data_IF_517853809407
#
_entry.id   IF_517853809407
#
_cell.length_a   1.000
_cell.length_b   1.000
_cell.length_c   1.000
_cell.angle_alpha   90.00
_cell.angle_beta   90.00
_cell.angle_gamma   90.00
#
_symmetry.space_group_name_H-M   'P 1'
#
loop_
_entity.id
_entity.type
_entity.pdbx_description
1 polymer ?
#
# COMPACT_ATOMS: atom_id res chain seq x y z
N UNK A 1 9.82 1.71 -15.61
CA UNK A 1 8.87 2.40 -17.13
C UNK A 1 7.70 2.29 -16.58
N UNK A 2 6.86 3.26 -15.96
CA UNK A 2 5.53 2.95 -15.66
C UNK A 2 4.74 3.17 -17.03
N UNK A 3 4.87 2.02 -17.91
CA UNK A 3 3.37 1.70 -19.02
C UNK A 3 2.23 1.84 -18.64
N UNK A 4 1.56 2.44 -19.20
CA UNK A 4 -0.18 2.59 -18.59
C UNK A 4 -0.29 3.36 -17.31
N UNK A 5 0.35 4.38 -16.83
CA UNK A 5 0.04 5.11 -16.06
C UNK A 5 -0.36 6.16 -16.33
N UNK A 6 -1.58 7.08 -16.46
CA UNK A 6 -1.96 7.83 -16.72
C UNK A 6 -2.34 9.30 -15.59
N UNK A 7 -1.61 10.65 -15.93
CA UNK A 7 -1.64 11.76 -14.80
C UNK A 7 -2.42 12.83 -15.14
N UNK A 8 -3.04 12.40 -16.26
CA UNK A 8 -3.87 13.51 -17.33
C UNK A 8 -5.38 12.87 -17.78
N UNK A 9 -6.41 13.08 -17.41
CA UNK A 9 -7.22 12.98 -18.52
C UNK A 9 -7.07 13.54 -20.43
N UNK A 10 -6.61 14.03 -20.20
CA UNK A 10 -6.31 14.47 -21.82
C UNK A 10 -5.39 13.45 -22.43
N UNK A 11 -3.85 12.98 -21.67
CA UNK A 11 -3.58 11.54 -22.03
C UNK A 11 -4.37 10.34 -22.41
N UNK A 12 -5.71 10.44 -21.58
CA UNK A 12 -6.27 8.95 -22.05
C UNK A 12 -6.14 8.52 -23.22
N UNK A 13 -5.65 7.33 -23.71
CA UNK A 13 -5.90 6.50 -24.62
C UNK A 13 -7.01 6.40 -25.43
N UNK A 14 -7.23 5.64 -26.40
CA UNK A 14 -8.58 5.15 -27.21
C UNK A 14 -8.80 3.95 -26.20
N UNK A 15 -8.08 2.98 -26.68
CA UNK A 15 -7.82 1.80 -25.67
C UNK A 15 -8.47 1.68 -24.25
N UNK A 16 -8.59 3.23 -23.66
CA UNK A 16 -9.16 3.11 -21.97
C UNK A 16 -10.32 3.79 -22.05
N UNK A 17 -10.55 3.76 -23.20
CA UNK A 17 -12.12 3.91 -23.54
C UNK A 17 -13.33 3.06 -23.87
N UNK A 18 -14.62 3.22 -23.19
CA UNK A 18 -15.21 1.89 -23.28
C UNK A 18 -15.04 0.94 -22.41
N UNK A 19 -13.97 1.28 -21.52
CA UNK A 19 -13.94 0.25 -20.57
C UNK A 19 -14.45 -0.18 -19.43
N UNK A 20 -13.85 -0.80 -18.46
CA UNK A 20 -14.72 -0.95 -17.06
C UNK A 20 -14.14 -0.28 -16.52
N UNK A 21 -14.76 0.28 -15.64
CA UNK A 21 -14.08 1.43 -14.87
C UNK A 21 -14.28 0.76 -13.25
N UNK A 22 -12.62 1.21 -12.37
CA UNK A 22 -13.26 1.30 -11.32
C UNK A 22 -12.10 2.38 -10.93
N UNK A 23 -13.20 2.91 -9.26
CA UNK A 23 -12.02 4.01 -8.80
C UNK A 23 -12.20 4.52 -7.45
N UNK A 24 -11.47 4.57 -6.41
CA UNK A 24 -11.19 4.58 -5.33
C UNK A 24 -10.01 5.02 -5.13
N UNK A 25 -9.74 5.26 -3.88
CA UNK A 25 -8.25 5.59 -3.75
C UNK A 25 -7.17 4.47 -2.97
N UNK A 26 -7.45 3.51 -3.28
CA UNK A 26 -6.98 2.08 -3.82
C UNK A 26 -5.52 2.25 -2.65
N UNK A 27 -5.76 2.73 -1.43
CA UNK A 27 -4.47 2.48 -0.36
C UNK A 27 -4.41 1.50 0.02
N UNK A 28 -3.10 0.98 -0.14
CA UNK A 28 -2.42 -0.66 0.32
C UNK A 28 -3.30 -1.89 -0.65
N UNK A 29 -4.15 -1.18 -1.65
CA UNK A 29 -4.57 -2.37 -2.83
C UNK A 29 -4.89 -3.92 -2.30
N UNK A 30 -5.21 -4.06 -1.21
CA UNK A 30 -6.13 -4.71 -0.08
C UNK A 30 -6.73 -5.75 -0.84
N UNK A 31 -6.96 -6.62 -0.34
CA UNK A 31 -8.12 -8.09 -0.88
C UNK A 31 -9.74 -7.88 -1.32
N UNK A 32 -10.01 -6.64 -0.67
CA UNK A 32 -11.12 -5.96 -1.07
C UNK A 32 -11.15 -5.30 -2.16
N UNK A 33 -10.15 -4.49 -2.69
CA UNK A 33 -10.16 -3.65 -3.98
C UNK A 33 -9.27 -4.77 -4.18
N UNK A 34 -8.50 -5.82 -4.77
CA UNK A 34 -8.22 -6.43 -5.47
C UNK A 34 -9.77 -7.25 -6.17
N UNK A 35 -10.75 -7.46 -5.22
CA UNK A 35 -11.91 -8.38 -5.24
C UNK A 35 -12.47 -7.73 -6.57
N UNK A 36 -12.39 -6.20 -6.44
CA UNK A 36 -13.34 -5.51 -7.43
C UNK A 36 -13.01 -5.35 -8.69
N UNK A 37 -11.30 -5.03 -8.72
CA UNK A 37 -10.67 -5.15 -10.37
C UNK A 37 -10.33 -6.98 -10.77
N UNK A 38 -10.69 -7.87 -9.94
CA UNK A 38 -11.02 -9.04 -10.52
C UNK A 38 -12.53 -9.08 -11.08
N UNK A 39 -13.57 -8.46 -10.14
CA UNK A 39 -14.82 -8.40 -11.42
C UNK A 39 -14.36 -7.50 -12.51
N UNK A 40 -13.90 -6.17 -11.84
CA UNK A 40 -14.02 -5.83 -13.43
C UNK A 40 -13.13 -6.08 -14.71
N UNK A 41 -11.79 -7.40 -14.18
CA UNK A 41 -11.35 -7.85 -15.58
C UNK A 41 -12.29 -8.72 -15.76
N UNK A 42 -13.11 -9.64 -14.82
CA UNK A 42 -14.53 -10.82 -15.40
C UNK A 42 -15.27 -10.06 -16.64
N UNK A 43 -15.69 -8.99 -16.31
CA UNK A 43 -16.57 -8.22 -17.17
C UNK A 43 -15.51 -7.64 -18.36
N UNK A 44 -14.74 -7.10 -18.34
CA UNK A 44 -13.66 -6.93 -19.53
C UNK A 44 -13.49 -7.76 -20.90
N UNK A 45 -13.07 -9.40 -19.89
CA UNK A 45 -13.15 -10.27 -20.91
C UNK A 45 -13.84 -10.65 -21.39
N UNK A 46 -15.32 -10.76 -21.06
CA UNK A 46 -16.38 -10.82 -21.80
C UNK A 46 -16.98 -10.11 -22.75
N UNK A 47 -16.23 -8.68 -22.56
CA UNK A 47 -16.85 -7.61 -23.15
C UNK A 47 -15.94 -6.80 -24.09
N UNK A 48 -14.94 -7.68 -24.27
CA UNK A 48 -13.05 -7.31 -24.91
C UNK A 48 -12.58 -5.82 -25.17
N UNK A 49 -13.04 -5.21 -23.77
CA UNK A 49 -12.53 -4.18 -23.47
C UNK A 49 -11.54 -4.08 -22.02
N UNK A 50 -10.77 -3.27 -22.00
CA UNK A 50 -9.42 -2.36 -21.25
C UNK A 50 -10.26 -2.59 -19.66
N UNK A 51 -9.66 -2.60 -18.62
CA UNK A 51 -9.95 -2.48 -17.26
C UNK A 51 -8.81 -1.28 -16.78
N UNK A 52 -9.57 0.49 -16.30
CA UNK A 52 -9.12 1.43 -16.02
C UNK A 52 -9.85 1.18 -14.37
N UNK A 53 -8.35 1.78 -13.44
CA UNK A 53 -8.57 1.78 -12.24
C UNK A 53 -8.33 3.73 -11.94
N UNK A 54 -8.85 3.86 -11.78
CA UNK A 54 -8.86 5.10 -11.15
C UNK A 54 -8.71 5.70 -10.13
N UNK A 55 -7.61 6.11 -9.53
CA UNK A 55 -7.69 6.99 -8.38
C UNK A 55 -6.86 8.33 -8.05
N UNK A 56 -6.22 8.71 -7.14
CA UNK A 56 -6.12 10.22 -6.65
C UNK A 56 -4.56 10.36 -6.19
N UNK A 57 -4.15 11.47 -6.86
CA UNK A 57 -2.69 11.54 -6.34
C UNK A 57 -2.28 13.71 -5.80
N UNK A 58 -2.73 13.97 -5.12
CA UNK A 58 -2.47 13.51 -3.71
C UNK A 58 -3.75 12.43 -3.14
N UNK A 59 -4.28 11.77 -2.20
CA UNK A 59 -5.31 10.99 -1.45
C UNK A 59 -6.31 12.20 -1.41
N UNK A 60 -7.19 12.18 -1.53
CA UNK A 60 -8.06 13.45 -1.05
C UNK A 60 -8.54 13.93 0.52
N UNK A 61 -8.24 12.78 1.09
CA UNK A 61 -8.01 12.92 2.68
C UNK A 61 -6.87 14.31 3.30
N UNK A 62 -5.89 14.03 2.42
CA UNK A 62 -4.82 14.87 2.68
C UNK A 62 -5.12 16.32 2.31
N UNK A 63 -6.12 16.45 0.75
CA UNK A 63 -6.13 18.18 0.64
C UNK A 63 -7.20 18.70 1.41
N UNK A 64 -8.24 17.48 1.64
CA UNK A 64 -9.30 17.99 2.45
C UNK A 64 -9.15 18.63 4.16
N UNK A 65 -7.53 17.95 4.51
CA UNK A 65 -7.93 17.65 6.30
C UNK A 65 -6.24 17.61 5.98
N UNK A 66 -5.29 18.70 5.64
CA UNK A 66 -4.17 18.68 5.66
C UNK A 66 -3.44 18.49 6.82
N UNK A 67 -3.60 18.77 7.72
CA UNK A 67 -3.52 18.59 9.56
C UNK A 67 -3.88 17.47 9.61
N UNK A 68 -4.41 16.61 9.26
CA UNK A 68 -4.62 15.12 9.45
C UNK A 68 -3.27 14.03 8.90
N UNK A 69 -2.42 14.10 9.57
CA UNK A 69 -1.82 13.25 8.74
C UNK A 69 -1.95 11.93 8.53
N UNK A 70 -2.75 11.35 7.62
CA UNK A 70 -3.30 10.24 7.59
C UNK A 70 -1.98 9.49 6.79
N UNK A 71 -1.16 8.73 7.40
CA UNK A 71 -0.60 7.80 7.20
C UNK A 71 -0.77 6.90 5.76
N UNK A 72 0.26 6.94 4.82
CA UNK A 72 -0.04 6.45 3.84
C UNK A 72 0.03 4.59 3.98
N UNK A 73 -0.29 3.75 3.40
CA UNK A 73 -0.23 2.23 3.23
C UNK A 73 0.85 2.04 2.02
N UNK A 74 0.41 2.62 0.81
CA UNK A 74 1.35 2.76 -0.36
C UNK A 74 1.84 4.04 -0.95
N UNK A 75 2.80 3.99 -1.07
CA UNK A 75 3.49 5.28 -2.01
C UNK A 75 3.25 5.16 -3.91
N UNK A 76 2.73 5.99 -4.83
CA UNK A 76 1.97 6.33 -5.74
C UNK A 76 2.21 5.28 -6.82
N UNK A 77 4.02 4.86 -6.82
CA UNK A 77 4.35 3.95 -7.65
C UNK A 77 3.75 2.62 -7.36
N UNK A 78 4.26 2.49 -6.23
CA UNK A 78 4.22 0.87 -5.57
C UNK A 78 2.43 0.79 -6.21
N UNK A 79 1.55 1.82 -5.84
CA UNK A 79 0.11 1.87 -5.66
C UNK A 79 -0.73 1.45 -7.24
N UNK A 80 0.36 1.97 -8.44
CA UNK A 80 0.24 1.59 -9.68
C UNK A 80 0.64 0.52 -9.93
N UNK A 81 2.10 -0.21 -10.03
CA UNK A 81 2.05 -1.38 -10.05
C UNK A 81 1.22 -2.16 -9.28
N UNK A 82 0.80 -2.00 -7.85
CA UNK A 82 -0.10 -3.11 -7.52
C UNK A 82 -1.38 -3.22 -8.24
N UNK A 83 -2.34 -2.22 -8.43
CA UNK A 83 -3.56 -2.05 -9.29
C UNK A 83 -3.11 -2.68 -10.58
N UNK A 84 -2.24 -2.73 -11.49
CA UNK A 84 -1.74 -3.36 -12.78
C UNK A 84 -1.65 -5.24 -12.67
N UNK A 85 -0.97 -5.89 -11.52
CA UNK A 85 -0.64 -6.64 -10.64
C UNK A 85 -2.80 -7.25 -10.28
N UNK A 86 -3.26 -6.61 -9.79
CA UNK A 86 -4.88 -6.95 -9.96
C UNK A 86 -5.60 -6.81 -10.84
N UNK A 87 -5.21 -7.02 -11.79
CA UNK A 87 -5.68 -6.82 -13.15
C UNK A 87 -6.24 -5.49 -13.71
N UNK A 88 -5.59 -4.37 -13.72
CA UNK A 88 -6.05 -2.99 -14.53
C UNK A 88 -4.75 -3.02 -15.63
N UNK A 89 -5.28 -2.61 -17.17
CA UNK A 89 -4.71 -2.29 -17.85
C UNK A 89 -4.36 -0.64 -18.03
N UNK A 90 -4.90 0.10 -17.56
CA UNK A 90 -4.45 1.43 -17.02
C UNK A 90 -4.81 2.12 -15.72
N UNK A 91 -3.96 2.36 -15.42
CA UNK A 91 -4.13 3.04 -14.10
C UNK A 91 -4.45 4.89 -14.81
N UNK A 92 -5.24 5.34 -13.72
CA UNK A 92 -5.30 6.93 -14.24
C UNK A 92 -5.29 7.55 -12.52
N UNK A 93 -4.29 8.56 -12.18
CA UNK A 93 -4.22 9.19 -11.14
C UNK A 93 -4.78 10.70 -11.43
N UNK A 94 -6.02 10.94 -10.93
CA UNK A 94 -6.51 12.40 -11.06
C UNK A 94 -6.25 12.92 -9.88
N UNK A 95 -5.62 14.17 -10.33
CA UNK A 95 -5.32 15.19 -9.10
C UNK A 95 -5.84 15.64 -8.63
N UNK A 96 -6.10 14.98 -7.37
CA UNK A 96 -7.11 15.78 -6.01
C UNK A 96 -6.50 17.06 -5.80
N UNK A 97 -7.50 18.32 -6.07
CA UNK A 97 -7.14 19.61 -5.58
C UNK A 97 -8.86 20.00 -5.30
N UNK A 98 -8.71 21.09 -4.55
CA UNK A 98 -9.97 21.49 -4.47
C UNK A 98 -10.66 21.57 -4.99
N UNK A 99 -11.04 22.13 -6.55
CA UNK A 99 -11.58 22.28 -7.56
C UNK A 99 -12.65 20.82 -8.14
N UNK A 100 -11.79 19.78 -7.96
CA UNK A 100 -12.21 18.46 -8.14
C UNK A 100 -12.69 18.11 -7.34
N UNK A 101 -12.48 17.88 -5.65
CA UNK A 101 -13.55 17.64 -4.25
C UNK A 101 -14.33 18.43 -4.14
N UNK A 102 -14.57 19.95 -5.00
CA UNK A 102 -15.76 20.61 -4.48
C UNK A 102 -16.63 20.56 -5.78
N UNK A 103 -16.72 19.49 -6.62
CA UNK A 103 -17.29 19.44 -7.92
C UNK A 103 -18.81 18.79 -7.60
N UNK A 104 -19.84 18.90 -7.76
CA UNK A 104 -21.26 17.82 -7.12
C UNK A 104 -20.91 16.85 -8.00
N UNK A 105 -21.88 16.09 -7.21
CA UNK A 105 -21.59 14.23 -7.50
C UNK A 105 -22.01 13.84 -9.26
N UNK A 106 -23.37 14.69 -9.64
CA UNK A 106 -23.71 14.76 -11.24
C UNK A 106 -22.95 14.96 -11.99
N UNK A 107 -22.10 16.23 -11.48
CA UNK A 107 -20.76 16.72 -12.41
C UNK A 107 -19.89 16.33 -12.67
N UNK A 108 -19.61 15.61 -11.63
CA UNK A 108 -18.35 14.19 -11.63
C UNK A 108 -18.61 13.29 -12.81
N UNK A 109 -19.52 12.57 -12.17
CA UNK A 109 -19.80 11.23 -12.88
C UNK A 109 -20.23 12.03 -14.65
N UNK A 110 -20.56 13.28 -15.05
CA UNK A 110 -20.73 13.62 -16.58
C UNK A 110 -19.52 13.97 -17.12
N UNK A 111 -18.56 14.77 -16.37
CA UNK A 111 -17.41 15.28 -16.78
C UNK A 111 -16.32 14.78 -16.84
N UNK A 112 -15.94 13.86 -15.72
CA UNK A 112 -15.06 12.81 -15.98
C UNK A 112 -14.90 11.46 -16.25
N UNK A 113 -16.38 10.93 -15.48
CA UNK A 113 -17.15 8.79 -16.13
C UNK A 113 -17.00 9.33 -17.53
N UNK A 114 -18.42 10.36 -18.17
CA UNK A 114 -19.11 10.05 -19.12
C UNK A 114 -18.32 10.50 -20.06
N UNK A 115 -17.95 12.23 -20.09
CA UNK A 115 -17.36 12.47 -21.09
C UNK A 115 -15.92 12.15 -21.72
N UNK A 116 -14.81 11.66 -20.25
CA UNK A 116 -14.10 11.10 -20.41
C UNK A 116 -13.37 9.40 -20.96
N UNK A 117 -14.10 8.94 -19.85
CA UNK A 117 -13.70 7.91 -20.29
C UNK A 117 -14.64 6.91 -20.83
N UNK A 118 -16.07 6.93 -21.05
CA UNK A 118 -17.34 6.62 -21.50
C UNK A 118 -16.99 5.07 -21.02
N UNK A 119 -17.30 4.45 -19.65
CA UNK A 119 -17.17 2.63 -19.54
C UNK A 119 -18.41 2.77 -19.98
N UNK A 120 -18.58 1.16 -20.17
CA UNK A 120 -19.31 0.25 -20.43
C UNK A 120 -20.16 -0.08 -18.92
N UNK A 121 -18.96 -0.35 -18.02
CA UNK A 121 -19.27 -0.92 -16.77
C UNK A 121 -18.51 -0.28 -15.73
N UNK A 122 -19.43 0.38 -14.76
CA UNK A 122 -18.39 0.55 -13.46
C UNK A 122 -18.76 -0.18 -12.16
N UNK A 123 -17.35 -0.84 -11.78
CA UNK A 123 -17.42 -1.99 -10.85
C UNK A 123 -16.92 -1.07 -9.30
N UNK A 124 -17.95 -1.30 -8.11
CA UNK A 124 -17.31 -0.47 -6.96
C UNK A 124 -17.92 -1.87 -5.95
N UNK A 125 -17.68 -1.14 -4.66
CA UNK A 125 -17.71 -1.89 -3.35
C UNK A 125 -19.23 -0.57 -2.55
N UNK A 126 -19.54 -1.33 -2.01
CA UNK A 126 -20.90 -0.62 -1.47
C UNK A 126 -20.87 0.63 -0.48
N UNK A 127 -19.84 0.57 -0.15
CA UNK A 127 -18.95 1.90 0.92
C UNK A 127 -18.72 3.00 -0.57
N UNK A 128 -18.54 2.60 -1.39
CA UNK A 128 -18.08 3.41 -2.80
C UNK A 128 -18.87 5.30 -2.05
N UNK A 129 -17.88 6.31 -2.05
CA UNK A 129 -18.97 7.53 -2.17
C UNK A 129 -17.69 8.86 -2.86
N UNK A 130 -18.89 9.65 -3.52
CA UNK A 130 -17.87 10.60 -4.78
C UNK A 130 -18.63 12.20 -4.56
N UNK A 131 -18.19 12.60 -5.90
CA UNK A 131 -18.42 14.49 -4.99
C UNK A 131 -18.44 15.24 -3.76
N UNK A 132 -18.92 16.10 -4.58
CA UNK A 132 -18.35 17.12 -2.93
C UNK A 132 -19.01 16.93 -1.76
N UNK A 133 -18.50 16.88 -0.93
CA UNK A 133 -18.59 16.22 0.48
C UNK A 133 -19.43 14.80 0.57
N UNK A 134 -19.14 13.71 -0.11
CA UNK A 134 -19.31 12.52 -0.53
C UNK A 134 -21.15 12.26 -0.61
N UNK A 135 -21.74 13.23 -1.41
CA UNK A 135 -23.32 13.60 -1.55
C UNK A 135 -23.33 12.12 -2.96
N UNK A 136 -22.44 12.17 -3.70
CA UNK A 136 -22.46 10.47 -4.38
C UNK A 136 -22.41 9.65 -3.69
N UNK A 137 -23.22 8.15 -4.25
CA UNK A 137 -23.22 6.79 -3.55
C UNK A 137 -23.51 5.91 -4.79
N UNK A 138 -23.08 4.55 -4.43
CA UNK A 138 -23.49 3.84 -5.50
C UNK A 138 -25.01 3.65 -5.85
N UNK A 139 -26.15 3.56 -5.31
CA UNK A 139 -27.36 4.28 -5.83
C UNK A 139 -27.73 5.47 -6.94
N UNK A 140 -27.03 6.72 -6.47
CA UNK A 140 -26.80 7.85 -7.67
C UNK A 140 -26.33 7.10 -8.56
N UNK A 141 -24.78 6.51 -8.34
CA UNK A 141 -24.17 5.68 -9.47
C UNK A 141 -24.82 5.33 -10.76
N UNK A 142 -25.55 3.95 -10.13
CA UNK A 142 -26.66 3.06 -10.50
C UNK A 142 -27.36 3.98 -11.57
N UNK A 143 -28.10 5.18 -11.17
CA UNK A 143 -29.43 5.71 -11.47
C UNK A 143 -29.14 6.33 -12.67
N UNK A 144 -27.82 7.56 -12.69
CA UNK A 144 -27.05 7.94 -13.59
C UNK A 144 -26.78 6.85 -14.67
N UNK A 145 -26.09 5.82 -14.31
CA UNK A 145 -25.23 5.11 -15.46
C UNK A 145 -26.89 4.66 -16.36
N UNK A 146 -28.24 4.22 -16.30
CA UNK A 146 -29.15 4.19 -16.92
C UNK A 146 -29.79 5.19 -17.57
N UNK A 147 -29.54 6.14 -17.44
CA UNK A 147 -29.59 7.40 -18.14
C UNK A 147 -28.20 8.03 -19.32
N UNK A 148 -26.89 7.33 -18.65
CA UNK A 148 -25.49 7.67 -19.75
C UNK A 148 -24.93 6.43 -20.15
N UNK A 149 -25.57 5.31 -20.27
CA UNK A 149 -25.64 4.25 -21.17
C UNK A 149 -24.36 3.55 -20.69
N UNK A 150 -24.07 3.23 -19.10
CA UNK A 150 -23.28 2.77 -17.83
C UNK A 150 -23.64 1.55 -16.87
N UNK A 151 -23.21 0.07 -16.65
CA UNK A 151 -24.17 -0.15 -15.70
C UNK A 151 -22.75 -0.24 -14.69
N UNK A 152 -23.55 -0.39 -13.45
CA UNK A 152 -22.77 -0.19 -12.19
C UNK A 152 -22.83 -2.16 -11.48
N UNK A 153 -21.86 -2.41 -11.25
CA UNK A 153 -21.81 -3.04 -10.26
C UNK A 153 -21.03 -3.33 -9.20
N UNK A 154 -21.86 -3.62 -8.03
CA UNK A 154 -21.87 -3.59 -6.48
C UNK A 154 -21.12 -4.54 -6.27
N UNK A 155 -19.99 -4.60 -5.62
CA UNK A 155 -18.97 -5.78 -4.98
C UNK A 155 -19.39 -6.13 -3.50
N UNK A 156 -19.74 -6.86 -3.23
CA UNK A 156 -19.37 -7.32 -1.50
C UNK A 156 -18.17 -7.19 -0.78
N UNK A 157 -18.19 -6.50 0.36
CA UNK A 157 -16.96 -6.42 0.76
C UNK A 157 -16.09 -7.30 1.15
N UNK A 158 -14.90 -7.76 1.49
CA UNK A 158 -14.10 -8.50 1.66
C UNK A 158 -14.04 -8.95 3.00
N UNK A 159 -14.20 -10.08 3.91
CA UNK A 159 -13.77 -10.12 5.33
C UNK A 159 -12.72 -10.88 5.56
N UNK A 160 -12.18 -11.16 7.22
CA UNK A 160 -10.98 -12.32 7.49
C UNK A 160 -11.47 -12.68 9.32
N UNK A 161 -11.27 -13.46 9.01
CA UNK A 161 -11.23 -13.99 10.85
C UNK A 161 -10.06 -13.24 11.24
N UNK A 162 -10.11 -12.34 12.72
CA UNK A 162 -9.39 -11.88 13.40
C UNK A 162 -9.92 -12.47 14.51
N UNK A 163 -8.78 -13.18 15.70
CA UNK A 163 -9.05 -13.50 16.98
C UNK A 163 -10.77 -14.58 17.24
N UNK A 164 -11.06 -14.71 16.24
CA UNK A 164 -12.34 -15.64 16.26
C UNK A 164 -13.82 -14.50 15.26
N UNK A 165 -13.14 -13.22 15.58
CA UNK A 165 -14.05 -12.25 14.63
C UNK A 165 -13.94 -12.41 13.29
N UNK A 166 -15.11 -11.99 12.49
CA UNK A 166 -14.96 -11.84 10.81
C UNK A 166 -15.41 -10.75 11.08
N UNK A 167 -13.86 -9.89 10.43
CA UNK A 167 -13.85 -8.09 10.37
C UNK A 167 -13.94 -7.95 9.18
N UNK A 168 -14.31 -6.87 8.56
CA UNK A 168 -14.29 -6.20 7.23
C UNK A 168 -13.08 -5.96 7.08
N UNK A 169 -12.74 -6.34 5.91
CA UNK A 169 -11.11 -5.95 5.13
C UNK A 169 -10.94 -4.40 5.22
N UNK A 170 -10.31 -3.05 5.56
CA UNK A 170 -10.07 -2.37 4.98
C UNK A 170 -8.75 -1.61 5.41
N UNK A 171 -8.33 -0.48 4.51
CA UNK A 171 -7.55 0.29 4.97
C UNK A 171 -7.01 0.79 6.49
N UNK A 172 -8.23 1.28 6.70
CA UNK A 172 -8.12 1.62 8.32
C UNK A 172 -7.89 0.20 8.89
N UNK A 173 -8.33 -1.02 8.87
CA UNK A 173 -7.83 -2.22 9.51
C UNK A 173 -6.72 -2.35 9.80
N UNK A 174 -5.89 -2.25 8.47
CA UNK A 174 -4.47 -2.53 7.97
C UNK A 174 -3.80 -1.64 8.56
N UNK A 175 -4.18 -0.47 8.74
CA UNK A 175 -3.13 0.38 9.47
C UNK A 175 -3.58 0.48 11.04
N UNK A 176 -4.27 0.24 11.72
CA UNK A 176 -4.60 0.09 13.07
C UNK A 176 -3.61 -1.67 13.54
N UNK A 177 -4.25 -2.70 12.49
CA UNK A 177 -3.03 -3.50 12.50
C UNK A 177 -1.53 -3.03 12.85
N UNK A 178 -0.77 -2.45 11.98
CA UNK A 178 0.15 -2.28 11.85
C UNK A 178 0.88 -1.51 13.14
N UNK A 179 -0.27 -0.47 13.46
CA UNK A 179 0.37 0.14 14.72
C UNK A 179 -0.20 -0.76 15.74
N UNK A 180 -0.17 -1.60 15.97
CA UNK A 180 -0.61 -2.69 16.47
C UNK A 180 0.60 -3.83 16.93
N UNK A 181 1.56 -3.72 15.79
CA UNK A 181 2.57 -4.19 15.41
C UNK A 181 2.08 -5.88 14.49
N UNK A 182 0.85 -6.01 14.11
CA UNK A 182 0.33 -7.33 13.87
C UNK A 182 0.27 -7.36 12.51
N UNK A 183 1.96 -7.20 12.18
CA UNK A 183 2.27 -7.09 10.57
C UNK A 183 2.10 -8.55 9.83
N UNK A 184 1.84 -9.65 10.36
CA UNK A 184 1.25 -11.13 10.11
C UNK A 184 -0.51 -10.67 9.37
N UNK A 185 -1.06 -10.18 10.16
CA UNK A 185 -2.55 -9.95 10.29
C UNK A 185 -2.99 -8.78 8.91
N UNK A 186 -1.79 -7.78 9.00
CA UNK A 186 -1.84 -7.04 8.05
C UNK A 186 -1.49 -7.34 6.59
N UNK A 187 -0.76 -8.04 6.52
CA UNK A 187 -0.41 -9.40 5.17
C UNK A 187 -1.57 -9.71 4.93
N UNK A 188 -2.00 -10.48 5.54
CA UNK A 188 -3.77 -11.46 4.89
C UNK A 188 -4.16 -10.54 4.53
N UNK A 189 -4.82 -9.08 5.03
CA UNK A 189 -5.71 -8.58 4.91
C UNK A 189 -5.16 -7.66 3.52
N UNK A 190 -3.97 -7.75 3.63
CA UNK A 190 -3.64 -7.33 1.65
C UNK A 190 -3.16 -8.24 0.74
N UNK A 191 -3.37 -9.76 1.11
CA UNK A 191 -2.85 -10.23 0.42
C UNK A 191 -1.48 -10.90 -0.33
N UNK A 192 -0.59 -10.13 0.29
CA UNK A 192 1.32 -10.37 0.48
C UNK A 192 1.40 -9.25 1.61
N UNK A 193 2.81 -9.63 2.14
CA UNK A 193 3.63 -8.37 3.18
C UNK A 193 3.59 -7.45 2.99
N UNK A 194 2.92 -6.73 4.16
CA UNK A 194 3.19 -4.99 4.11
C UNK A 194 4.39 -4.54 3.44
N UNK A 195 4.57 -3.70 2.52
CA UNK A 195 5.97 -2.93 2.22
C UNK A 195 6.40 -1.78 2.45
N UNK A 196 7.12 -1.57 2.91
CA UNK A 196 8.03 -0.33 3.32
C UNK A 196 8.96 0.14 3.10
N UNK A 197 8.98 1.25 1.53
CA UNK A 197 10.01 1.80 1.04
C UNK A 197 10.72 3.32 1.29
N UNK A 198 12.01 3.21 1.17
CA UNK A 198 12.43 4.22 1.38
C UNK A 198 13.70 4.56 0.53
N UNK A 199 14.83 5.42 1.31
CA UNK A 199 16.25 5.15 0.88
C UNK A 199 17.12 5.13 1.55
N UNK A 200 18.15 4.11 1.26
CA UNK A 200 19.41 4.01 2.45
C UNK A 200 20.26 5.45 2.18
N UNK A 201 19.79 5.81 3.80
CA UNK A 201 20.90 6.79 4.13
C UNK A 201 21.87 6.77 5.51
N UNK A 202 23.03 7.26 5.86
CA UNK A 202 23.81 7.12 6.54
C UNK A 202 23.42 6.95 7.97
N UNK A 203 23.49 6.23 8.93
CA UNK A 203 22.90 5.63 10.44
C UNK A 203 24.56 6.03 10.95
N UNK A 204 24.31 6.17 12.52
CA UNK A 204 25.21 6.84 13.20
C UNK A 204 26.38 5.37 12.91
N UNK A 205 26.21 4.10 12.43
CA UNK A 205 27.02 3.35 12.45
C UNK A 205 28.00 2.01 13.81
N UNK A 206 26.42 2.50 14.13
CA UNK A 206 26.60 1.54 15.61
C UNK A 206 26.67 0.37 15.13
N UNK A 207 26.17 -0.26 14.58
CA UNK A 207 25.82 -2.18 13.76
C UNK A 207 27.28 -2.19 13.69
N UNK A 208 27.98 -1.78 13.48
CA UNK A 208 29.32 -1.62 13.25
C UNK A 208 30.32 -1.89 13.86
N UNK A 209 30.36 -1.66 15.17
CA UNK A 209 31.07 -1.94 16.53
C UNK A 209 30.56 -3.01 17.05
N UNK A 210 29.36 -3.94 16.72
CA UNK A 210 29.11 -4.90 17.10
C UNK A 210 28.77 -6.42 16.17
N UNK A 211 29.60 -5.66 15.31
CA UNK A 211 29.44 -7.01 13.62
C UNK A 211 28.35 -6.96 13.40
N UNK A 212 27.41 -6.47 13.32
CA UNK A 212 25.88 -6.69 12.80
C UNK A 212 26.05 -4.99 11.97
N UNK A 213 26.43 -5.04 10.78
CA UNK A 213 26.04 -3.54 10.15
C UNK A 213 24.93 -3.46 9.54
N UNK A 214 24.16 -2.38 9.83
CA UNK A 214 22.73 -2.00 9.81
C UNK A 214 22.10 -1.01 8.34
N UNK A 215 21.62 -1.24 7.68
CA UNK A 215 21.21 -0.34 6.46
C UNK A 215 20.18 0.80 7.00
N UNK A 216 20.15 2.03 7.45
CA UNK A 216 19.00 2.75 7.90
C UNK A 216 18.24 3.40 6.95
N UNK A 217 16.52 3.21 6.86
CA UNK A 217 15.86 3.93 5.94
C UNK A 217 15.41 4.78 6.26
N UNK A 218 15.61 5.85 5.14
CA UNK A 218 15.25 7.36 5.67
C UNK A 218 14.31 7.55 3.98
N UNK A 219 13.83 9.10 4.46
CA UNK A 219 12.40 9.17 3.47
C UNK A 219 11.17 8.39 3.23
N UNK A 220 10.80 7.65 4.25
CA UNK A 220 9.96 6.74 4.03
C UNK A 220 8.32 7.77 4.23
N UNK A 221 7.76 7.63 3.58
CA UNK A 221 6.18 8.33 3.44
C UNK A 221 5.11 7.62 4.43
N UNK A 222 5.41 6.44 4.12
CA UNK A 222 4.10 5.36 4.51
C UNK A 222 4.13 4.95 6.16
N UNK A 223 3.28 4.24 6.64
CA UNK A 223 3.12 4.14 7.85
C UNK A 223 3.92 3.42 8.45
N UNK A 224 4.65 3.73 9.48
CA UNK A 224 5.58 2.33 10.35
C UNK A 224 4.32 1.36 10.87
N UNK A 225 5.11 0.13 11.15
CA UNK A 225 4.35 -0.86 11.98
C UNK A 225 5.10 -0.22 13.02
N UNK A 226 4.71 -1.03 14.65
CA UNK A 226 4.63 -0.52 15.64
C UNK A 226 6.13 -0.62 16.32
N UNK A 227 6.77 -0.15 17.19
CA UNK A 227 8.24 -0.46 17.37
C UNK A 227 8.23 -1.83 17.98
N UNK A 228 9.61 -2.62 17.51
CA UNK A 228 9.78 -3.04 17.77
C UNK A 228 10.50 -4.44 16.64
N UNK A 229 11.28 -5.63 16.83
CA UNK A 229 12.05 -6.04 15.94
C UNK A 229 10.86 -7.07 14.84
N UNK A 230 11.73 -7.04 13.63
CA UNK A 230 11.00 -7.63 12.69
C UNK A 230 11.87 -8.72 11.51
N UNK A 231 11.08 -10.01 11.31
CA UNK A 231 11.46 -10.71 10.39
C UNK A 231 11.03 -10.28 8.77
N UNK A 232 11.74 -9.84 7.91
CA UNK A 232 11.47 -8.93 6.45
C UNK A 232 12.71 -9.68 5.49
N UNK A 233 12.06 -9.45 4.88
CA UNK A 233 13.04 -9.81 3.34
C UNK A 233 13.15 -8.10 3.03
N UNK A 234 14.41 -7.89 2.50
CA UNK A 234 14.78 -6.23 1.67
C UNK A 234 15.25 -6.67 0.42
N UNK A 235 14.64 -5.83 -0.28
CA UNK A 235 14.42 -6.26 -2.05
C UNK A 235 15.75 -4.72 -2.48
N UNK A 236 16.18 -4.89 -3.08
CA UNK A 236 17.04 -4.24 -3.66
C UNK A 236 17.55 -4.38 -4.92
N UNK A 237 16.36 -3.60 -5.89
CA UNK A 237 16.71 -3.70 -7.76
C UNK A 237 15.95 -5.06 -8.01
N UNK A 238 16.42 -5.79 -8.01
CA UNK A 238 16.04 -7.51 -8.57
C UNK A 238 15.75 -8.61 -7.49
N UNK A 239 16.73 -8.22 -6.39
CA UNK A 239 16.76 -9.18 -5.50
C UNK A 239 16.70 -9.21 -4.15
N UNK A 240 16.68 -10.28 -3.34
CA UNK A 240 15.80 -10.26 -1.88
C UNK A 240 16.70 -11.04 -1.38
N UNK A 241 16.64 -10.56 0.09
CA UNK A 241 17.61 -10.48 1.00
C UNK A 241 16.45 -10.83 2.21
N UNK A 242 16.64 -11.89 3.13
CA UNK A 242 16.58 -12.05 4.36
C UNK A 242 17.08 -10.86 5.21
N UNK A 243 16.18 -10.13 5.80
CA UNK A 243 16.50 -8.90 7.17
C UNK A 243 15.93 -8.80 8.24
N UNK A 244 16.62 -8.46 9.51
CA UNK A 244 16.17 -8.28 10.61
C UNK A 244 16.13 -7.13 10.90
N UNK A 245 15.06 -6.52 11.06
CA UNK A 245 14.44 -4.98 10.75
C UNK A 245 13.79 -4.47 12.32
N UNK A 246 14.60 -3.19 12.67
CA UNK A 246 14.32 -2.65 14.18
C UNK A 246 13.35 -1.10 13.46
N UNK A 247 12.47 -1.09 13.75
CA UNK A 247 11.33 -0.12 14.09
C UNK A 247 11.45 0.45 15.15
N UNK A 248 11.63 1.59 15.48
CA UNK A 248 11.29 2.53 16.59
C UNK A 248 12.73 3.31 17.32
N UNK A 249 13.09 3.89 18.37
CA UNK A 249 13.65 4.76 18.54
C UNK A 249 14.93 4.07 19.46
N UNK A 250 16.54 3.79 19.20
CA UNK A 250 17.62 3.06 19.49
C UNK A 250 17.49 3.13 21.13
N UNK A 251 16.44 2.21 21.90
CA UNK A 251 16.47 2.58 23.28
C UNK A 251 18.05 2.69 23.93
N UNK A 252 18.69 1.49 23.38
CA UNK A 252 20.39 1.10 23.87
C UNK A 252 21.38 2.42 23.92
N UNK A 253 21.28 2.91 23.10
CA UNK A 253 21.90 4.50 22.50
C UNK A 253 21.46 6.07 22.48
N UNK A 254 20.29 6.20 23.09
CA UNK A 254 19.84 7.07 23.21
C UNK A 254 19.46 8.06 22.40
N UNK A 255 19.37 7.68 21.37
CA UNK A 255 18.23 8.39 19.94
C UNK A 255 16.84 8.22 20.30
N UNK A 256 16.15 9.28 20.01
CA UNK A 256 14.63 10.17 20.18
C UNK A 256 14.50 9.85 18.92
N UNK A 257 14.80 9.74 17.69
CA UNK A 257 14.09 9.43 16.31
C UNK A 257 13.98 8.71 16.01
N UNK A 258 12.38 8.04 15.52
CA UNK A 258 12.19 6.98 15.01
C UNK A 258 12.44 6.74 13.89
N UNK A 259 13.61 5.43 13.88
CA UNK A 259 14.36 4.99 12.75
C UNK A 259 13.95 3.68 12.47
N UNK A 260 14.08 2.87 10.96
CA UNK A 260 13.64 2.21 10.45
C UNK A 260 15.15 1.77 10.12
N UNK A 261 16.35 0.23 10.86
CA UNK A 261 17.24 -0.05 10.65
C UNK A 261 17.38 -1.86 10.48
N UNK A 262 17.59 -1.60 9.07
CA UNK A 262 17.67 -3.03 8.38
C UNK A 262 19.37 -3.90 8.88
N UNK A 263 19.40 -4.45 9.45
CA UNK A 263 20.27 -5.86 9.20
C UNK A 263 20.01 -6.99 8.61
N UNK A 264 20.73 -6.70 6.74
CA UNK A 264 20.64 -7.41 6.03
C UNK A 264 21.44 -8.83 5.54
N UNK A 265 21.21 -9.89 5.89
CA UNK A 265 21.71 -10.83 6.42
C UNK A 265 22.64 -11.88 4.71
N UNK A 266 24.09 -11.89 4.90
CA UNK A 266 25.03 -12.39 4.11
C UNK A 266 25.32 -11.23 2.96
N UNK A 267 24.08 -9.62 3.01
CA UNK A 267 24.94 -8.88 2.15
C UNK A 267 26.61 -8.46 2.46
N UNK A 268 27.21 -8.38 1.09
CA UNK A 268 28.57 -7.74 0.84
C UNK A 268 28.65 -6.74 -0.15
N UNK A 269 27.31 -5.97 -0.11
CA UNK A 269 27.00 -5.15 -1.04
C UNK A 269 26.90 -3.69 -0.50
N UNK A 270 27.38 -2.58 -0.70
CA UNK A 270 27.00 -1.20 -0.69
C UNK A 270 25.42 -0.60 -0.76
N UNK A 271 24.81 -0.39 0.02
CA UNK A 271 23.33 -0.30 -0.18
C UNK A 271 23.21 1.29 0.03
N UNK A 272 23.90 2.22 0.30
CA UNK A 272 23.79 3.27 0.35
C UNK A 272 23.36 4.16 -0.41
N UNK A 273 22.23 5.01 -0.34
CA UNK A 273 21.74 5.96 -1.36
C UNK A 273 20.54 5.29 -2.55
N UNK A 274 20.78 3.64 -2.29
CA UNK A 274 19.89 3.13 -3.31
C UNK A 274 18.49 3.09 -2.74
N UNK A 275 17.42 2.96 -3.46
CA UNK A 275 15.77 2.85 -2.83
C UNK A 275 15.65 1.11 -2.42
N UNK A 276 15.16 0.76 -1.30
CA UNK A 276 15.00 -0.35 -0.31
C UNK A 276 13.68 -0.47 -0.23
N UNK A 277 13.18 -1.33 0.02
CA UNK A 277 12.04 -1.81 -0.31
C UNK A 277 11.70 -2.73 1.43
N UNK A 278 11.26 -2.93 2.56
CA UNK A 278 11.43 -3.60 3.28
C UNK A 278 9.89 -4.48 3.58
N UNK A 279 9.56 -5.67 3.05
CA UNK A 279 8.37 -6.64 3.15
C UNK A 279 8.39 -7.16 4.48
N UNK A 280 7.43 -6.76 5.49
CA UNK A 280 7.28 -7.33 6.81
C UNK A 280 6.83 -9.08 6.76
N UNK A 281 7.45 -9.41 7.51
CA UNK A 281 6.55 -11.13 7.34
C UNK A 281 5.86 -11.22 8.81
N UNK A 282 6.85 -11.01 10.10
CA UNK A 282 6.49 -11.28 11.36
C UNK A 282 7.29 -10.70 12.28
N UNK A 283 6.58 -10.04 13.42
CA UNK A 283 6.95 -9.45 14.35
C UNK A 283 7.66 -10.42 15.35
N UNK A 284 9.01 -10.45 15.92
CA UNK A 284 9.72 -11.42 15.96
C UNK A 284 9.48 -10.98 17.83
N UNK A 285 9.66 -9.65 18.58
CA UNK A 285 9.76 -9.29 19.78
C UNK A 285 9.79 -7.34 19.42
N UNK A 286 9.03 -6.85 21.15
CA UNK A 286 9.60 -5.69 21.47
C UNK A 286 10.87 -4.98 21.26
N UNK A 287 10.63 -4.08 21.19
CA UNK A 287 12.57 -3.38 21.44
C UNK A 287 12.21 -3.45 22.76
N UNK A 288 13.92 -3.39 23.43
CA UNK A 288 14.41 -3.46 24.93
C UNK A 288 15.57 -3.47 25.06
N UNK A 289 16.02 -2.81 26.49
CA UNK A 289 17.45 -2.23 26.63
C UNK A 289 17.83 -3.61 27.27
N UNK A 290 19.18 -3.40 26.83
CA UNK A 290 20.12 -4.19 27.46
C UNK A 290 21.40 -3.80 28.37
N UNK A 291 21.62 -4.66 29.16
CA UNK A 291 22.68 -4.12 30.49
C UNK A 291 24.08 -4.06 29.67
N UNK A 292 24.30 -4.89 28.73
CA UNK A 292 25.65 -4.60 28.13
C UNK A 292 25.41 -5.55 26.37
N UNK A 293 26.82 -5.14 26.27
CA UNK A 293 26.84 -5.00 24.82
C UNK A 293 26.94 -6.74 24.18
N UNK A 294 27.16 -7.69 25.19
CA UNK A 294 26.82 -9.10 24.72
C UNK A 294 25.71 -9.88 25.17
N UNK A 295 24.96 -9.09 25.95
CA UNK A 295 23.73 -9.38 26.03
C UNK A 295 22.38 -8.80 24.62
N UNK A 296 23.25 -7.75 24.04
CA UNK A 296 22.78 -7.57 22.93
C UNK A 296 22.95 -8.20 21.97
N UNK A 297 24.24 -8.34 21.70
CA UNK A 297 24.65 -9.51 20.29
C UNK A 297 24.01 -10.72 20.66
N UNK A 298 24.00 -11.27 21.69
CA UNK A 298 23.76 -12.81 22.04
C UNK A 298 21.85 -12.55 21.52
N UNK A 299 21.37 -11.32 21.88
CA UNK A 299 19.79 -11.27 21.26
C UNK A 299 19.93 -11.26 19.48
N UNK A 300 20.57 -10.49 19.26
CA UNK A 300 20.55 -10.15 17.80
C UNK A 300 20.85 -11.71 17.10
N UNK A 301 21.36 -12.29 17.74
CA UNK A 301 21.81 -13.59 17.15
C UNK A 301 20.63 -14.60 16.88
N UNK A 302 19.92 -14.21 17.82
CA UNK A 302 18.88 -15.12 18.15
C UNK A 302 17.70 -14.63 17.11
N UNK A 303 17.68 -13.49 17.36
CA UNK A 303 16.99 -12.78 16.14
C UNK A 303 16.88 -13.27 14.32
N UNK A 304 18.58 -13.17 14.30
CA UNK A 304 18.91 -13.64 13.09
C UNK A 304 18.49 -14.98 12.68
N UNK A 305 18.38 -15.50 13.47
CA UNK A 305 18.05 -17.03 13.55
C UNK A 305 16.81 -17.44 13.22
N UNK A 306 16.15 -16.83 13.95
CA UNK A 306 14.39 -16.94 13.82
C UNK A 306 14.02 -15.98 12.34
N UNK A 307 14.99 -15.14 11.74
CA UNK A 307 14.64 -14.22 10.75
C UNK A 307 14.76 -15.77 9.29
N UNK A 308 15.81 -16.40 9.67
CA UNK A 308 16.17 -17.29 8.08
C UNK A 308 15.23 -18.59 8.29
N UNK A 309 14.86 -18.46 10.03
CA UNK A 309 13.82 -19.64 9.61
C UNK A 309 12.35 -19.60 9.10
N UNK A 310 11.98 -17.90 8.87
CA UNK A 310 10.70 -17.39 9.13
C UNK A 310 10.86 -17.18 6.84
N UNK A 311 12.11 -17.00 6.95
CA UNK A 311 12.28 -16.83 5.42
C UNK A 311 12.21 -17.61 4.84
N UNK A 312 12.84 -18.55 5.35
CA UNK A 312 13.12 -19.96 3.95
C UNK A 312 11.54 -20.43 4.13
N UNK A 313 10.74 -20.83 5.25
CA UNK A 313 9.14 -20.67 4.92
C UNK A 313 8.16 -20.23 3.87
N UNK A 314 8.45 -18.77 3.61
CA UNK A 314 7.88 -18.04 3.32
C UNK A 314 8.34 -18.18 1.94
N UNK A 315 9.26 -18.85 1.27
CA UNK A 315 10.02 -19.27 -0.31
C UNK A 315 9.23 -20.82 -0.71
N UNK A 316 8.42 -21.18 0.23
CA UNK A 316 8.04 -22.69 -0.48
C UNK A 316 6.35 -22.43 -0.36
#
# INVERSE_FOLDING_TARGET
MTENVIRSLDDLPPEARESVLAIGNFDGVHLGHQRILRTARALAARDRCAVVAMTFEPPPDQVLRPDDKRERLTLAEQKAELLRQAGADWVVFLRADRKLLGTPAEEFVRRIIVDRIAPGHIVEGQNFFFGRGRQGNVTLLAEMGRSHGFEVRVVDPCQMDLDGESVRISSTLIRRLLREGRVAHASRALGRPFALSGRVVWGHGRGRTIQYPTANLGDTRQIHPADGVYACRAELGNELWAAAVSVGASPTFGGDDAAVEAFILHAEVDFYRQRMTLHFLQRLREQRRFEDREALRAQITRDVQRVREICASDSA
#
